data_IF_178828268876
#
_entry.id   IF_178828268876
#
_cell.length_a   1.000
_cell.length_b   1.000
_cell.length_c   1.000
_cell.angle_alpha   90.00
_cell.angle_beta   90.00
_cell.angle_gamma   90.00
#
_symmetry.space_group_name_H-M   'P 1'
#
loop_
_entity.id
_entity.type
_entity.pdbx_description
1 polymer ?
#
# COMPACT_ATOMS: atom_id res chain seq x y z
N UNK A 1 -34.77 -39.73 -0.65
CA UNK A 1 -35.18 -38.36 -0.92
C UNK A 1 -34.18 -37.62 0.47
N UNK A 2 -33.42 -37.39 0.21
CA UNK A 2 -33.17 -35.82 -0.26
C UNK A 2 -33.36 -35.18 1.60
N UNK A 3 -32.02 -34.70 2.35
CA UNK A 3 -31.15 -34.10 1.78
C UNK A 3 -29.73 -34.36 2.80
N UNK A 4 -28.79 -34.14 2.36
CA UNK A 4 -27.47 -33.62 2.62
C UNK A 4 -27.77 -32.55 2.47
N UNK A 5 -26.35 -31.53 3.47
CA UNK A 5 -25.93 -30.19 3.31
C UNK A 5 -26.35 -29.49 4.79
N UNK A 6 -25.30 -28.73 5.56
CA UNK A 6 -23.70 -28.57 5.53
C UNK A 6 -23.42 -28.09 6.47
N UNK A 7 -22.20 -29.12 7.46
CA UNK A 7 -22.06 -28.67 8.38
C UNK A 7 -20.80 -27.64 7.77
N UNK A 8 -21.15 -26.63 8.27
CA UNK A 8 -19.89 -25.46 7.83
C UNK A 8 -18.42 -25.55 8.39
N UNK A 9 -18.17 -26.44 7.77
CA UNK A 9 -16.91 -27.05 8.13
C UNK A 9 -15.53 -25.09 8.04
N UNK A 10 -15.24 -24.70 8.99
CA UNK A 10 -14.88 -23.10 8.74
C UNK A 10 -13.27 -24.27 9.14
N UNK A 11 -12.84 -24.25 7.85
CA UNK A 11 -11.20 -24.26 7.85
C UNK A 11 -10.37 -23.30 8.40
N UNK A 12 -10.10 -23.50 9.37
CA UNK A 12 -9.14 -22.70 9.63
C UNK A 12 -7.78 -23.56 9.96
N UNK A 13 -7.39 -23.79 8.67
CA UNK A 13 -6.13 -24.38 8.83
C UNK A 13 -4.84 -22.93 8.26
N UNK A 14 -4.16 -23.22 9.32
CA UNK A 14 -2.71 -22.81 9.18
C UNK A 14 -1.95 -22.69 10.53
N UNK A 15 -1.84 -23.78 10.77
CA UNK A 15 -1.06 -24.35 11.90
C UNK A 15 0.25 -24.25 11.29
N UNK A 16 1.00 -23.34 10.76
CA UNK A 16 2.54 -23.33 10.71
C UNK A 16 2.67 -21.29 10.94
N UNK A 17 3.78 -22.12 11.90
CA UNK A 17 4.23 -20.48 12.89
C UNK A 17 5.09 -19.50 11.30
N UNK A 18 4.51 -19.26 10.76
CA UNK A 18 5.21 -18.03 10.17
C UNK A 18 4.33 -16.42 11.45
N UNK A 19 4.81 -15.89 12.39
CA UNK A 19 4.22 -15.31 12.65
C UNK A 19 4.05 -13.90 12.03
N UNK A 20 2.82 -14.32 11.95
CA UNK A 20 1.66 -12.87 10.65
C UNK A 20 2.48 -11.37 10.92
N UNK A 21 3.09 -10.99 10.57
CA UNK A 21 4.08 -9.72 10.51
C UNK A 21 2.93 -8.45 11.02
N UNK A 22 2.51 -8.92 12.15
CA UNK A 22 1.24 -7.74 12.59
C UNK A 22 1.43 -6.37 13.22
N UNK A 23 1.77 -5.56 12.23
CA UNK A 23 2.76 -3.98 12.47
C UNK A 23 3.68 -3.98 12.60
N UNK A 24 4.31 -5.22 11.48
CA UNK A 24 5.40 -5.47 11.57
C UNK A 24 6.26 -4.91 9.72
N UNK A 25 7.18 -4.48 9.78
CA UNK A 25 8.07 -5.00 8.21
C UNK A 25 8.39 -6.51 8.22
N UNK A 26 8.31 -7.14 6.47
CA UNK A 26 8.91 -8.09 6.14
C UNK A 26 10.31 -8.49 7.15
N UNK A 27 10.99 -7.68 7.48
CA UNK A 27 12.31 -7.95 8.28
C UNK A 27 12.15 -7.76 10.05
N UNK A 28 10.75 -7.97 10.39
CA UNK A 28 10.27 -8.58 11.92
C UNK A 28 10.05 -7.40 12.63
N UNK A 29 10.75 -6.13 12.20
CA UNK A 29 10.77 -4.61 12.91
C UNK A 29 9.14 -4.03 12.74
N UNK A 30 9.13 -3.44 13.93
CA UNK A 30 7.75 -2.44 14.32
C UNK A 30 7.83 -1.50 13.42
N UNK A 31 6.14 -1.47 13.19
CA UNK A 31 6.23 0.03 12.42
C UNK A 31 6.06 1.13 13.33
N UNK A 32 6.34 2.69 13.07
CA UNK A 32 5.83 3.72 13.51
C UNK A 32 4.43 3.60 13.87
N UNK A 33 3.63 3.16 13.22
CA UNK A 33 2.21 2.86 13.61
C UNK A 33 1.85 1.77 14.25
N UNK A 34 2.94 0.72 14.62
CA UNK A 34 2.47 -0.06 15.57
C UNK A 34 2.71 0.49 17.33
N UNK A 35 3.06 1.62 17.59
CA UNK A 35 3.66 1.85 18.98
C UNK A 35 3.00 3.46 19.04
N UNK A 36 2.29 4.04 18.14
CA UNK A 36 2.35 5.35 18.14
C UNK A 36 0.82 5.77 18.90
N UNK A 37 0.12 4.77 19.35
CA UNK A 37 -1.14 5.11 19.80
C UNK A 37 -0.91 5.00 21.49
N UNK A 38 -1.67 5.39 22.51
CA UNK A 38 -2.09 4.85 23.95
C UNK A 38 -2.82 3.79 24.24
N UNK A 39 -2.02 3.33 25.48
CA UNK A 39 -2.91 1.74 26.09
C UNK A 39 -4.07 3.02 26.68
N UNK A 40 -5.29 2.02 26.55
CA UNK A 40 -6.50 2.34 26.99
C UNK A 40 -6.38 1.32 28.84
N UNK A 41 -5.62 0.53 29.38
CA UNK A 41 -5.72 0.36 30.45
C UNK A 41 -4.01 0.67 30.92
N UNK A 42 -4.28 1.28 32.36
CA UNK A 42 -3.19 1.03 33.22
C UNK A 42 -2.39 0.05 33.50
N UNK A 43 -2.93 -1.07 33.42
CA UNK A 43 -2.69 -2.30 33.78
C UNK A 43 -1.52 -3.31 33.28
N UNK A 44 -1.45 -2.68 31.20
CA UNK A 44 -0.99 -3.36 30.59
C UNK A 44 0.50 -3.85 30.68
N UNK A 45 1.26 -3.00 31.19
CA UNK A 45 2.83 -3.59 31.69
C UNK A 45 2.55 -4.81 32.85
N UNK A 46 1.29 -4.63 33.27
CA UNK A 46 1.65 -5.79 34.27
C UNK A 46 1.20 -6.99 34.08
N UNK A 47 -0.18 -6.93 32.58
CA UNK A 47 -0.29 -8.13 31.88
C UNK A 47 0.53 -8.78 30.96
N UNK A 48 1.50 -7.27 29.96
CA UNK A 48 1.98 -7.95 28.88
C UNK A 48 3.46 -7.23 29.26
N UNK A 49 3.99 -7.20 30.33
CA UNK A 49 5.08 -6.50 30.67
C UNK A 49 5.54 -5.20 30.04
N UNK A 50 6.62 -5.43 29.66
CA UNK A 50 7.62 -3.53 28.80
C UNK A 50 6.94 -3.26 27.76
N UNK A 51 6.68 -2.36 27.32
CA UNK A 51 5.74 -1.94 25.91
C UNK A 51 7.23 -1.73 24.85
N UNK A 52 6.48 -2.59 23.55
CA UNK A 52 6.85 -2.56 22.58
C UNK A 52 7.46 -1.29 22.14
N UNK A 53 8.57 -1.08 21.17
CA UNK A 53 8.85 -0.05 20.97
C UNK A 53 9.21 -0.08 19.11
N UNK A 54 9.51 1.07 18.15
CA UNK A 54 10.04 0.24 17.00
C UNK A 54 10.92 0.09 16.86
N UNK A 55 12.48 -0.16 17.59
CA UNK A 55 13.13 -0.94 17.76
C UNK A 55 13.22 -2.52 18.02
N UNK A 56 11.71 -2.68 19.19
CA UNK A 56 11.86 -4.42 18.84
C UNK A 56 11.39 -4.90 17.62
N UNK A 57 12.12 -6.08 17.93
CA UNK A 57 11.85 -7.24 16.99
C UNK A 57 10.45 -8.36 17.38
N UNK A 58 10.34 -8.06 18.39
CA UNK A 58 9.30 -9.53 19.04
C UNK A 58 8.54 -8.36 19.71
N UNK A 59 7.47 -9.18 20.11
CA UNK A 59 6.29 -9.00 20.87
C UNK A 59 5.53 -9.71 22.38
N UNK A 60 5.46 -9.41 22.90
CA UNK A 60 4.83 -10.69 24.43
C UNK A 60 3.90 -11.31 23.60
N UNK A 61 4.23 -12.99 24.28
CA UNK A 61 3.34 -14.08 23.23
C UNK A 61 1.95 -13.97 23.47
N UNK A 62 1.65 -13.14 24.55
CA UNK A 62 0.33 -13.12 25.61
C UNK A 62 -0.28 -12.36 24.10
N UNK A 63 0.30 -11.23 23.58
CA UNK A 63 -0.46 -10.32 23.07
C UNK A 63 -0.85 -11.31 21.42
N UNK A 64 -0.38 -12.39 21.55
CA UNK A 64 -1.32 -13.11 20.01
C UNK A 64 -2.25 -14.19 20.37
N UNK A 65 -2.21 -14.56 21.82
CA UNK A 65 -3.41 -15.20 22.79
C UNK A 65 -4.84 -14.94 22.03
N UNK A 66 -5.39 -16.20 21.52
CA UNK A 66 -6.65 -15.56 20.84
C UNK A 66 -7.78 -15.07 22.13
N UNK A 67 -7.40 -16.04 23.52
CA UNK A 67 -8.40 -15.63 24.48
C UNK A 67 -8.32 -14.13 25.44
N UNK A 68 -6.88 -13.31 24.65
CA UNK A 68 -6.31 -11.89 25.41
C UNK A 68 -6.61 -11.11 24.29
N UNK A 69 -7.52 -11.11 22.88
CA UNK A 69 -7.39 -10.65 22.10
C UNK A 69 -8.33 -9.16 22.49
N UNK A 70 -9.26 -8.80 23.38
CA UNK A 70 -10.08 -7.82 23.88
C UNK A 70 -8.86 -7.18 24.46
N UNK A 71 -7.79 -7.69 25.71
CA UNK A 71 -7.17 -7.16 26.41
C UNK A 71 -6.35 -6.51 25.35
N UNK A 72 -5.27 -7.21 24.81
CA UNK A 72 -4.47 -6.63 23.64
C UNK A 72 -4.87 -5.52 22.56
N UNK A 73 -6.13 -5.41 22.32
CA UNK A 73 -6.24 -4.44 21.63
C UNK A 73 -6.74 -3.05 23.09
N UNK A 74 -6.83 -3.19 24.25
CA UNK A 74 -7.02 -2.15 25.07
C UNK A 74 -5.38 -1.88 25.13
N UNK A 75 -4.49 -2.75 25.07
CA UNK A 75 -3.21 -2.92 24.96
C UNK A 75 -2.53 -2.56 24.23
N UNK A 76 -2.84 -2.02 23.49
CA UNK A 76 -2.51 -1.87 21.88
C UNK A 76 -1.13 -1.39 21.75
N UNK A 77 -0.68 -0.30 22.36
CA UNK A 77 0.62 0.20 22.58
C UNK A 77 1.88 -0.82 23.24
N UNK A 78 1.47 -1.05 24.19
CA UNK A 78 2.32 -1.83 24.70
C UNK A 78 2.48 -3.50 24.34
N UNK A 79 1.09 -3.91 23.35
CA UNK A 79 1.39 -5.30 22.58
C UNK A 79 2.20 -5.03 21.21
N UNK A 80 1.56 -3.37 20.81
CA UNK A 80 2.50 -3.18 19.82
C UNK A 80 1.65 -3.32 18.59
N UNK A 81 0.04 -3.74 18.69
CA UNK A 81 -0.81 -3.58 17.91
C UNK A 81 -1.62 -2.42 17.68
N UNK A 82 -1.42 -0.79 17.44
CA UNK A 82 -2.00 0.27 17.13
C UNK A 82 -2.52 0.46 15.60
N UNK A 83 -1.41 -0.35 15.03
CA UNK A 83 -1.45 -0.36 13.54
C UNK A 83 -2.93 -1.02 12.87
N UNK A 84 -3.66 -1.87 14.18
CA UNK A 84 -5.00 -2.77 13.83
C UNK A 84 -6.33 -2.11 14.55
N UNK A 85 -6.05 -0.66 14.95
CA UNK A 85 -6.82 0.10 15.41
C UNK A 85 -7.54 0.58 14.09
N UNK A 86 -9.12 1.32 14.46
CA UNK A 86 -9.39 1.93 13.48
C UNK A 86 -8.72 3.60 13.10
N UNK A 87 -8.22 3.80 13.86
CA UNK A 87 -7.77 5.26 13.86
C UNK A 87 -5.74 5.26 13.31
N UNK A 88 -5.41 4.29 13.70
CA UNK A 88 -3.95 3.67 13.35
C UNK A 88 -4.04 2.75 12.11
N UNK A 89 -4.96 2.17 11.54
CA UNK A 89 -4.58 0.73 10.60
C UNK A 89 -4.55 0.99 9.18
N UNK A 90 -3.66 2.17 9.35
CA UNK A 90 -3.63 2.35 7.75
C UNK A 90 -2.13 2.94 7.94
N UNK A 91 -1.48 2.85 6.51
CA UNK A 91 0.16 4.16 5.98
C UNK A 91 0.10 5.00 5.95
N UNK A 92 0.90 5.60 5.91
CA UNK A 92 1.34 7.06 5.97
C UNK A 92 1.52 7.43 4.66
N UNK A 93 1.51 8.17 3.71
CA UNK A 93 1.51 8.41 2.05
C UNK A 93 3.20 8.21 1.66
N UNK A 94 3.47 7.33 1.15
CA UNK A 94 4.97 7.12 0.53
C UNK A 94 5.23 8.15 -0.84
N UNK A 95 4.26 8.99 -0.92
CA UNK A 95 4.79 9.84 -2.23
C UNK A 95 4.42 11.14 -1.91
N UNK A 96 4.31 11.38 -0.08
CA UNK A 96 4.08 12.42 -0.03
C UNK A 96 5.59 13.66 0.59
N UNK A 97 5.67 14.84 0.16
CA UNK A 97 6.68 15.41 0.61
C UNK A 97 7.09 15.91 2.02
N UNK A 98 5.94 15.61 2.83
CA UNK A 98 5.94 15.82 4.02
C UNK A 98 6.77 14.49 5.71
N UNK A 99 7.52 14.94 5.77
CA UNK A 99 8.00 14.33 7.01
C UNK A 99 6.97 14.02 7.97
N UNK A 100 5.95 13.27 8.23
CA UNK A 100 5.01 12.87 9.11
C UNK A 100 5.31 12.91 10.97
N UNK A 101 6.37 12.13 10.77
CA UNK A 101 7.18 12.40 12.10
C UNK A 101 7.85 13.22 12.33
N UNK A 102 8.26 14.41 12.25
CA UNK A 102 8.89 16.03 12.01
C UNK A 102 7.47 16.93 12.29
N UNK A 103 6.51 16.28 11.66
CA UNK A 103 4.96 17.52 12.06
C UNK A 103 4.25 17.18 12.42
N UNK A 104 4.15 15.67 12.97
CA UNK A 104 2.88 15.54 14.04
C UNK A 104 1.93 16.44 15.08
N UNK A 105 2.92 17.70 15.13
CA UNK A 105 2.20 18.96 15.80
C UNK A 105 1.07 19.55 14.63
N UNK A 106 1.07 19.10 13.31
CA UNK A 106 0.07 19.45 12.75
C UNK A 106 -1.47 18.75 12.21
N UNK A 107 -1.31 17.21 13.12
CA UNK A 107 -2.31 16.47 13.29
C UNK A 107 -3.66 16.85 13.93
N UNK A 108 -3.63 18.12 14.80
CA UNK A 108 -4.98 18.50 15.28
C UNK A 108 -4.54 20.68 14.76
N UNK A 109 -4.26 20.74 13.69
CA UNK A 109 -4.15 22.17 13.43
C UNK A 109 -5.56 22.15 12.15
N UNK A 110 -6.32 23.11 12.74
CA UNK A 110 -7.75 23.37 12.01
C UNK A 110 -7.09 23.25 10.37
N UNK A 111 -6.23 24.43 10.09
CA UNK A 111 -5.34 24.68 8.21
C UNK A 111 -5.05 23.46 7.85
N UNK A 112 -4.20 22.15 8.74
CA UNK A 112 -2.85 21.70 8.41
C UNK A 112 -4.14 19.97 8.37
N UNK A 113 -4.51 20.24 9.83
CA UNK A 113 -5.67 18.72 9.66
C UNK A 113 -5.92 17.84 8.26
N UNK A 114 -6.69 18.66 7.43
CA UNK A 114 -6.77 17.78 5.81
C UNK A 114 -5.51 17.32 5.15
N UNK A 115 -4.36 18.34 5.39
CA UNK A 115 -3.40 17.59 4.29
C UNK A 115 -2.60 16.60 5.39
N UNK A 116 -2.90 17.07 6.28
CA UNK A 116 -2.00 15.36 7.28
C UNK A 116 -2.69 14.46 7.23
N UNK A 117 -4.19 14.33 7.16
CA UNK A 117 -5.17 12.95 6.91
C UNK A 117 -4.53 12.66 5.93
N UNK A 118 -4.24 13.52 4.40
CA UNK A 118 -4.63 12.72 3.43
C UNK A 118 -3.14 11.87 3.59
N UNK A 119 -1.97 12.40 3.64
CA UNK A 119 -0.47 12.23 3.60
C UNK A 119 0.17 11.49 4.88
N UNK A 120 -0.38 11.87 6.01
CA UNK A 120 0.20 11.36 7.45
C UNK A 120 -0.98 10.69 8.36
N UNK A 121 -2.24 9.89 7.61
CA UNK A 121 -2.80 9.39 8.36
C UNK A 121 -2.57 8.50 9.23
N UNK A 122 -1.41 7.63 9.40
CA UNK A 122 -1.15 7.10 10.28
C UNK A 122 -0.39 7.45 11.75
N UNK A 123 0.45 8.50 11.33
CA UNK A 123 0.83 9.40 12.53
C UNK A 123 -0.22 9.54 13.06
N UNK A 124 -1.14 10.78 12.26
CA UNK A 124 -2.26 11.18 13.10
C UNK A 124 -3.19 10.80 13.68
N UNK A 125 -3.52 9.37 13.87
CA UNK A 125 -4.69 8.85 13.96
C UNK A 125 -5.63 9.30 13.29
N UNK A 126 -5.72 9.15 11.83
CA UNK A 126 -6.53 9.83 11.09
C UNK A 126 -7.15 8.93 9.81
N UNK A 127 -6.79 7.55 10.06
CA UNK A 127 -6.76 6.26 8.80
C UNK A 127 -8.55 6.06 8.42
N UNK A 128 -9.48 6.27 9.61
CA UNK A 128 -10.23 6.41 9.60
C UNK A 128 -11.14 7.89 8.63
N UNK A 129 -10.88 8.67 8.57
CA UNK A 129 -11.19 9.90 7.66
C UNK A 129 -10.55 10.04 6.18
N UNK A 130 -10.13 8.49 5.97
CA UNK A 130 -10.00 8.98 4.56
C UNK A 130 -10.87 8.43 3.18
N UNK A 131 -11.19 8.98 2.26
CA UNK A 131 -11.62 9.34 1.19
C UNK A 131 -12.49 8.58 0.58
N UNK A 132 -11.31 7.13 0.71
CA UNK A 132 -11.44 6.09 -0.01
C UNK A 132 -11.38 4.61 1.26
N UNK A 133 -11.98 3.23 0.87
CA UNK A 133 -12.24 2.60 1.70
C UNK A 133 -11.41 1.45 1.36
N UNK A 134 -11.34 0.46 2.36
CA UNK A 134 -10.86 -1.03 1.96
C UNK A 134 -12.09 -1.84 1.34
N UNK A 135 -11.87 -2.53 0.71
CA UNK A 135 -12.94 -3.64 -0.10
C UNK A 135 -13.19 -4.85 0.75
N UNK A 136 -12.27 -5.19 1.52
CA UNK A 136 -12.28 -6.32 2.56
C UNK A 136 -11.89 -5.65 4.33
N UNK A 137 -12.54 -6.16 5.15
CA UNK A 137 -12.34 -6.19 6.52
C UNK A 137 -10.97 -5.95 7.11
N UNK A 138 -10.68 -7.15 6.62
CA UNK A 138 -9.09 -7.89 7.38
C UNK A 138 -7.75 -7.17 7.08
N UNK A 139 -7.96 -5.67 6.42
CA UNK A 139 -7.09 -4.77 5.93
C UNK A 139 -5.80 -4.26 6.66
N UNK A 140 -6.43 -3.93 8.05
CA UNK A 140 -5.41 -3.59 9.23
C UNK A 140 -4.38 -4.99 9.75
N UNK A 141 -5.01 -6.08 9.63
CA UNK A 141 -3.96 -7.04 10.00
C UNK A 141 -2.87 -7.15 9.02
N UNK A 142 -2.95 -6.90 7.78
CA UNK A 142 -2.42 -6.89 6.40
C UNK A 142 -1.77 -5.64 6.04
N UNK A 143 -1.53 -4.76 7.12
CA UNK A 143 -0.95 -3.12 5.99
C UNK A 143 0.82 -3.92 6.40
N UNK A 144 1.14 -4.67 6.87
CA UNK A 144 2.69 -4.85 6.73
C UNK A 144 3.20 -5.63 5.21
N UNK A 145 2.32 -6.03 4.83
CA UNK A 145 1.78 -6.40 3.03
C UNK A 145 1.86 -5.42 2.38
N UNK A 146 1.42 -4.17 2.40
CA UNK A 146 1.30 -3.20 1.31
C UNK A 146 2.55 -2.87 0.54
N UNK A 147 3.72 -3.01 1.19
CA UNK A 147 5.25 -2.62 0.49
C UNK A 147 6.16 -3.84 -0.13
N UNK A 148 4.79 -5.40 -0.14
CA UNK A 148 5.87 -6.78 -0.08
C UNK A 148 4.91 -7.23 -1.88
N UNK A 149 5.74 -7.34 -2.62
CA UNK A 149 6.01 -7.32 -4.03
C UNK A 149 4.83 -8.24 -4.86
N UNK A 150 4.69 -9.64 -3.44
CA UNK A 150 3.74 -10.19 -4.20
C UNK A 150 2.62 -9.94 -4.01
N UNK A 151 2.11 -9.34 -2.73
CA UNK A 151 1.10 -9.00 -2.43
C UNK A 151 0.57 -7.37 -3.17
N UNK A 152 1.77 -6.35 -3.11
CA UNK A 152 1.20 -5.00 -4.06
C UNK A 152 -0.47 -5.04 -4.65
N UNK A 153 -0.82 -5.94 -5.64
CA UNK A 153 -1.92 -6.23 -6.32
C UNK A 153 -2.62 -6.26 -5.74
N UNK A 154 -3.16 -7.13 -4.68
CA UNK A 154 -4.19 -7.51 -4.33
C UNK A 154 -4.00 -6.75 -2.81
N UNK A 155 -3.09 -6.08 -2.32
CA UNK A 155 -3.52 -5.14 -1.48
C UNK A 155 -3.94 -3.37 -2.38
N UNK A 156 -3.25 -3.00 -3.19
CA UNK A 156 -3.86 -1.97 -4.08
C UNK A 156 -5.22 -2.19 -4.26
N UNK A 157 -5.52 -3.52 -4.62
CA UNK A 157 -7.45 -3.70 -4.85
C UNK A 157 -8.19 -3.64 -3.57
N UNK A 158 -8.06 -4.34 -2.88
CA UNK A 158 -8.33 -4.54 -2.16
C UNK A 158 -8.31 -3.81 -0.03
N UNK A 159 -6.88 -3.33 -0.34
CA UNK A 159 -6.65 -2.85 1.18
C UNK A 159 -6.20 -1.26 0.55
N UNK A 160 -7.09 -0.28 0.27
CA UNK A 160 -6.82 0.77 -0.38
C UNK A 160 -6.24 2.28 0.45
N UNK A 161 -7.20 1.97 1.53
CA UNK A 161 -7.14 2.47 2.46
C UNK A 161 -6.02 2.46 3.52
N UNK A 162 -6.16 1.31 3.31
CA UNK A 162 -4.94 0.94 4.51
C UNK A 162 -3.38 1.04 4.13
N UNK A 163 -3.57 1.06 2.65
CA UNK A 163 -2.02 0.79 2.30
C UNK A 163 -1.76 2.39 1.92
N UNK A 164 -2.96 3.16 2.28
CA UNK A 164 -2.38 4.56 1.39
C UNK A 164 -2.98 5.00 -0.29
N UNK A 165 -3.25 4.30 -0.69
CA UNK A 165 -3.28 3.96 -2.50
C UNK A 165 -4.89 4.39 -2.76
N UNK A 166 -5.33 5.40 -1.56
CA UNK A 166 -6.74 6.01 -2.07
C UNK A 166 -6.40 6.84 -3.42
N UNK A 167 -5.62 7.33 -3.67
CA UNK A 167 -5.40 8.29 -4.97
C UNK A 167 -4.93 6.75 -6.20
N UNK A 168 -5.18 5.67 -6.04
CA UNK A 168 -4.85 4.88 -7.19
C UNK A 168 -5.73 4.21 -8.01
N UNK A 169 -7.22 4.84 -6.48
CA UNK A 169 -8.99 4.59 -6.85
C UNK A 169 -9.50 5.84 -8.41
N UNK A 170 -8.36 5.67 -9.20
CA UNK A 170 -9.60 5.69 -10.70
C UNK A 170 -10.25 4.13 -10.86
N UNK A 171 -11.30 4.93 -10.55
CA UNK A 171 -12.61 3.67 -10.54
C UNK A 171 -12.28 2.84 -12.13
N UNK A 172 -12.09 2.08 -12.35
CA UNK A 172 -12.25 1.12 -13.49
C UNK A 172 -13.66 1.08 -14.01
N UNK A 173 -14.21 1.69 -14.17
CA UNK A 173 -15.46 2.12 -15.08
C UNK A 173 -14.61 1.81 -16.42
N UNK A 174 -15.36 0.68 -17.16
CA UNK A 174 -15.29 0.11 -18.40
C UNK A 174 -15.73 1.18 -19.20
N UNK A 175 -15.49 2.69 -19.31
CA UNK A 175 -15.75 3.61 -20.12
C UNK A 175 -14.81 3.97 -21.63
N UNK A 176 -14.50 3.75 -22.70
CA UNK A 176 -14.24 4.01 -23.66
C UNK A 176 -13.14 5.35 -23.60
N UNK A 177 -12.13 4.64 -23.28
CA UNK A 177 -10.95 5.43 -24.13
C UNK A 177 -11.25 6.93 -24.57
N UNK A 178 -11.08 8.00 -24.11
CA UNK A 178 -10.79 9.48 -24.50
C UNK A 178 -9.65 10.13 -23.32
N UNK A 179 -8.39 10.24 -24.18
CA UNK A 179 -7.67 10.63 -23.40
C UNK A 179 -7.55 12.03 -23.46
N UNK A 180 -7.56 12.43 -22.12
CA UNK A 180 -7.93 14.29 -21.78
C UNK A 180 -6.81 14.76 -21.08
N UNK A 181 -6.61 16.01 -20.89
CA UNK A 181 -6.01 16.70 -19.09
C UNK A 181 -7.18 16.50 -18.51
N UNK A 182 -6.78 16.55 -17.17
CA UNK A 182 -7.21 16.02 -15.90
C UNK A 182 -7.05 18.00 -15.05
N UNK A 183 -5.65 17.86 -15.41
CA UNK A 183 -5.32 19.41 -14.91
C UNK A 183 -5.75 20.21 -15.59
N UNK A 184 -6.52 22.28 -15.05
CA UNK A 184 -6.94 22.74 -15.76
C UNK A 184 -5.85 23.37 -16.17
N UNK A 185 -4.98 23.35 -15.67
CA UNK A 185 -3.36 24.31 -15.59
C UNK A 185 -2.31 23.45 -16.56
N UNK A 186 -2.23 22.29 -17.30
CA UNK A 186 -1.63 21.80 -18.08
C UNK A 186 -0.72 23.01 -19.07
N UNK A 187 -1.37 23.66 -19.75
CA UNK A 187 -1.08 24.60 -21.11
C UNK A 187 0.33 25.23 -20.54
N UNK A 188 -0.58 25.98 -19.24
CA UNK A 188 0.57 27.04 -18.33
C UNK A 188 2.36 25.86 -17.87
N UNK A 189 1.91 24.35 -17.68
CA UNK A 189 2.94 23.82 -17.44
C UNK A 189 3.70 22.98 -18.37
N UNK A 190 3.11 22.95 -19.50
CA UNK A 190 4.16 22.27 -20.78
C UNK A 190 5.39 21.68 -20.68
N UNK A 191 6.62 22.58 -20.14
CA UNK A 191 7.55 22.50 -20.21
C UNK A 191 8.04 21.29 -18.92
N UNK A 192 7.11 21.04 -17.99
CA UNK A 192 7.49 20.19 -17.13
C UNK A 192 7.04 18.75 -17.37
N UNK A 193 6.73 18.39 -18.52
CA UNK A 193 6.35 17.08 -18.97
C UNK A 193 7.54 16.41 -19.33
N UNK A 194 8.59 17.04 -19.40
CA UNK A 194 9.82 16.11 -19.90
C UNK A 194 10.32 16.01 -18.38
N UNK A 195 10.14 16.61 -17.33
CA UNK A 195 11.00 16.75 -16.32
C UNK A 195 10.61 15.74 -15.16
N UNK A 196 11.99 15.24 -14.55
CA UNK A 196 12.30 13.98 -14.47
C UNK A 196 11.33 13.85 -12.81
N UNK A 197 11.52 14.74 -11.94
CA UNK A 197 10.30 14.96 -11.00
C UNK A 197 9.18 14.81 -11.06
N UNK A 198 8.18 15.68 -12.20
CA UNK A 198 6.58 15.68 -12.61
C UNK A 198 6.81 15.00 -13.88
N UNK A 199 7.37 13.97 -14.37
CA UNK A 199 7.10 13.09 -15.44
C UNK A 199 6.04 12.36 -15.06
N UNK A 200 5.51 11.69 -14.03
CA UNK A 200 4.62 11.07 -13.90
C UNK A 200 3.37 11.77 -13.35
N UNK A 201 3.74 12.88 -12.68
CA UNK A 201 2.42 13.92 -12.58
C UNK A 201 1.64 14.61 -14.12
N UNK A 202 2.76 15.13 -14.67
CA UNK A 202 2.36 15.41 -16.52
C UNK A 202 1.79 14.13 -17.26
N UNK A 203 2.32 12.50 -16.77
CA UNK A 203 1.75 11.95 -17.54
C UNK A 203 0.18 11.57 -16.90
N UNK A 204 -0.08 11.46 -15.89
CA UNK A 204 -1.64 11.49 -15.60
C UNK A 204 -2.06 12.30 -15.59
N UNK A 205 -1.91 13.35 -15.15
CA UNK A 205 -2.20 15.05 -14.79
C UNK A 205 -3.18 15.73 -16.75
N UNK A 206 -1.99 15.73 -17.14
CA UNK A 206 -1.69 16.07 -18.32
C UNK A 206 -1.40 15.17 -20.06
N UNK A 207 -1.99 14.19 -19.91
CA UNK A 207 -1.66 13.12 -20.80
C UNK A 207 -1.67 14.12 -22.37
N UNK A 208 -2.94 14.73 -22.71
CA UNK A 208 -3.02 15.25 -23.67
C UNK A 208 -2.22 16.40 -24.20
N UNK A 209 -1.99 17.34 -23.67
CA UNK A 209 -1.04 17.99 -23.15
C UNK A 209 0.22 17.71 -23.51
N UNK A 210 1.11 17.05 -22.71
CA UNK A 210 2.36 16.56 -22.76
C UNK A 210 2.42 15.44 -23.98
N UNK A 211 1.52 14.95 -25.13
CA UNK A 211 1.09 14.06 -26.52
C UNK A 211 1.29 13.20 -25.98
N UNK A 212 0.76 12.65 -24.55
CA UNK A 212 1.14 10.97 -24.34
C UNK A 212 -0.29 10.59 -24.26
N UNK A 213 -1.29 10.44 -25.13
CA UNK A 213 -2.53 10.28 -24.86
C UNK A 213 -2.61 9.33 -26.01
N UNK A 214 -1.80 8.36 -26.10
CA UNK A 214 -1.50 7.34 -26.86
C UNK A 214 -1.61 5.65 -25.91
N UNK A 215 -2.72 5.34 -25.27
CA UNK A 215 -2.41 3.99 -24.14
C UNK A 215 -3.65 3.61 -24.86
N UNK A 216 -3.52 2.90 -26.15
CA UNK A 216 -3.45 1.53 -26.61
C UNK A 216 -2.20 1.96 -27.69
N UNK A 217 -1.46 0.92 -27.56
CA UNK A 217 -0.15 0.39 -28.90
C UNK A 217 1.04 1.32 -28.40
N UNK A 218 1.49 1.08 -27.32
CA UNK A 218 3.11 1.11 -27.62
C UNK A 218 3.73 -0.33 -27.28
N UNK A 219 2.94 -1.10 -28.42
CA UNK A 219 3.54 -2.42 -28.23
C UNK A 219 4.51 -2.04 -29.78
N UNK A 220 5.52 -2.23 -29.45
CA UNK A 220 6.66 -1.33 -30.16
C UNK A 220 7.99 -1.89 -30.03
N UNK A 221 9.12 -2.01 -30.89
CA UNK A 221 10.36 -2.63 -30.19
C UNK A 221 11.02 -1.14 -30.28
N UNK A 222 11.26 -0.71 -28.84
CA UNK A 222 12.37 0.60 -28.25
C UNK A 222 13.56 0.43 -29.10
N UNK A 223 14.02 -0.93 -29.27
CA UNK A 223 15.60 -0.96 -29.72
C UNK A 223 15.29 -1.31 -31.20
N UNK A 224 16.29 -1.03 -31.85
CA UNK A 224 16.31 -1.32 -33.78
C UNK A 224 16.90 -3.05 -34.10
N UNK A 225 17.35 -3.46 -32.43
CA UNK A 225 18.29 -4.95 -32.76
C UNK A 225 17.39 -5.80 -31.96
N UNK A 226 16.17 -5.70 -31.97
CA UNK A 226 14.91 -6.66 -31.15
C UNK A 226 14.92 -8.17 -32.27
N UNK A 227 14.99 -7.93 -33.35
CA UNK A 227 15.32 -9.08 -34.33
C UNK A 227 16.27 -9.85 -34.17
N UNK A 228 17.50 -9.40 -33.90
CA UNK A 228 18.84 -9.70 -33.41
C UNK A 228 18.89 -10.49 -32.57
N UNK A 229 18.07 -9.83 -31.15
CA UNK A 229 18.31 -9.77 -29.81
C UNK A 229 17.23 -11.11 -29.24
N UNK A 230 15.71 -11.56 -30.46
CA UNK A 230 14.94 -12.37 -29.76
C UNK A 230 15.61 -13.75 -30.82
N UNK A 231 16.42 -13.51 -31.39
CA UNK A 231 17.06 -14.86 -32.22
C UNK A 231 18.27 -15.23 -31.19
N UNK A 232 18.70 -14.58 -30.52
CA UNK A 232 19.71 -14.69 -29.43
C UNK A 232 20.02 -14.90 -28.26
N UNK A 233 18.12 -15.00 -28.39
CA UNK A 233 17.12 -16.00 -26.41
C UNK A 233 17.23 -14.82 -25.67
N UNK A 234 16.89 -13.30 -26.25
CA UNK A 234 17.08 -11.71 -25.16
C UNK A 234 15.14 -12.39 -24.32
N UNK A 235 14.63 -12.78 -24.74
CA UNK A 235 12.88 -12.67 -24.47
C UNK A 235 13.01 -14.19 -23.33
N UNK A 236 13.76 -15.36 -23.65
CA UNK A 236 14.20 -16.40 -22.56
C UNK A 236 15.30 -15.98 -22.04
N UNK A 237 16.21 -15.23 -21.56
CA UNK A 237 17.33 -14.88 -20.62
C UNK A 237 17.12 -14.45 -19.26
N UNK A 238 17.75 -15.21 -18.40
CA UNK A 238 17.56 -14.48 -16.70
C UNK A 238 18.17 -13.50 -16.46
N UNK A 239 18.93 -12.91 -17.40
CA UNK A 239 19.41 -11.82 -16.85
C UNK A 239 19.40 -10.72 -17.19
N UNK A 240 17.80 -10.45 -18.20
CA UNK A 240 17.43 -9.31 -18.48
C UNK A 240 15.81 -9.44 -17.78
N UNK A 241 15.58 -8.38 -16.92
CA UNK A 241 13.98 -8.68 -16.32
C UNK A 241 13.16 -8.29 -17.21
N UNK A 242 12.05 -8.81 -16.54
CA UNK A 242 10.71 -8.67 -17.77
C UNK A 242 10.36 -7.12 -17.68
N UNK A 243 10.65 -6.46 -16.87
CA UNK A 243 10.97 -4.99 -17.23
C UNK A 243 11.60 -4.53 -18.56
N UNK A 244 12.61 -4.92 -18.11
CA UNK A 244 13.82 -4.55 -19.32
C UNK A 244 13.61 -5.42 -20.86
N UNK A 245 12.80 -6.10 -20.91
CA UNK A 245 12.64 -7.04 -22.01
C UNK A 245 11.37 -6.20 -22.71
N UNK A 246 10.27 -6.38 -21.91
CA UNK A 246 9.28 -4.94 -22.23
C UNK A 246 9.54 -3.23 -22.45
N UNK A 247 10.58 -3.11 -21.95
CA UNK A 247 11.29 -1.62 -22.44
C UNK A 247 11.96 -1.84 -23.80
N UNK A 248 12.64 -2.63 -23.97
CA UNK A 248 13.79 -2.97 -25.70
C UNK A 248 12.35 -3.13 -26.70
N UNK A 249 12.43 -4.65 -26.37
CA UNK A 249 11.71 -5.52 -27.43
C UNK A 249 9.89 -5.76 -26.93
N UNK A 250 9.21 -5.29 -26.64
CA UNK A 250 8.04 -5.50 -25.85
C UNK A 250 7.05 -6.60 -26.70
N UNK A 251 6.90 -5.68 -28.13
CA UNK A 251 6.23 -6.61 -29.47
C UNK A 251 7.17 -8.14 -29.21
N UNK A 252 8.21 -8.08 -29.90
CA UNK A 252 9.27 -9.21 -30.36
C UNK A 252 9.35 -10.20 -29.39
N UNK A 253 8.85 -9.80 -27.81
CA UNK A 253 9.06 -10.86 -26.89
C UNK A 253 7.58 -10.92 -26.61
N UNK A 254 6.54 -10.55 -26.95
CA UNK A 254 5.25 -11.01 -26.79
C UNK A 254 4.88 -10.72 -25.37
N UNK A 255 5.36 -9.45 -25.04
CA UNK A 255 5.05 -9.07 -23.70
C UNK A 255 3.91 -7.82 -23.66
N UNK A 256 3.94 -7.92 -24.64
CA UNK A 256 1.98 -6.99 -25.53
C UNK A 256 1.75 -7.55 -26.45
#
# INVERSE_FOLDING_TARGET
MFQSLAAVVFIAFFAGAESQLRCQYGNGTMMPSATVCSDQLATCAAIFGTAVTTTSTTRPTNCDLEEMQDVAVRCAKTCGICCETAVYGCLDSTVSPINCSLNSRYCTNANWVSVMSTYCPATCGLCANATCADAISGCPAMVGLCQNINWYSYMTTNCARTCSYCSVTSSVTTTTTTCSNIASNCAANIALCNNSVYYSLMTTNCAATCGRCSSSTSCVNANANCASWVSNGFCSSSFYTTAQKRQYCARSCGLC
#
